data_IF_540470004354
#
_entry.id   IF_540470004354
#
_cell.length_a   1.000
_cell.length_b   1.000
_cell.length_c   1.000
_cell.angle_alpha   90.00
_cell.angle_beta   90.00
_cell.angle_gamma   90.00
#
_symmetry.space_group_name_H-M   'P 1'
#
loop_
_entity.id
_entity.type
_entity.pdbx_description
1 polymer ?
#
# COMPACT_ATOMS: atom_id res chain seq x y z
N UNK A 1 7.65 -10.85 -2.88
CA UNK A 1 6.90 -10.76 -2.54
C UNK A 1 5.82 -9.58 -2.35
N UNK A 2 5.59 -8.86 -3.02
CA UNK A 2 4.33 -7.49 -2.75
C UNK A 2 3.24 -7.80 -3.78
N UNK A 3 2.62 -6.75 -3.05
CA UNK A 3 0.47 -7.47 -3.09
C UNK A 3 0.30 -5.87 -3.74
N UNK A 4 -0.45 -6.04 -5.25
CA UNK A 4 -1.09 -4.67 -5.26
C UNK A 4 -2.39 -4.49 -4.90
N UNK A 5 -2.68 -3.08 -3.39
CA UNK A 5 -4.24 -2.97 -3.02
C UNK A 5 -4.82 -1.84 -3.54
N UNK A 6 -6.03 -1.77 -4.17
CA UNK A 6 -6.79 -0.55 -4.33
C UNK A 6 -6.13 0.47 -3.47
N UNK A 7 -5.97 1.44 -3.53
CA UNK A 7 -5.38 2.28 -2.67
C UNK A 7 -5.61 3.79 -1.57
N UNK A 8 -5.19 3.48 -0.92
CA UNK A 8 -5.77 4.05 0.36
C UNK A 8 -4.41 5.39 0.97
N UNK A 9 -4.27 6.20 1.18
CA UNK A 9 -3.22 6.89 2.07
C UNK A 9 -3.82 7.22 3.38
N UNK A 10 -3.31 6.96 4.58
CA UNK A 10 -3.58 6.13 5.73
C UNK A 10 -3.70 7.30 7.18
N UNK A 11 -3.96 8.36 7.17
CA UNK A 11 -3.60 9.49 7.85
C UNK A 11 -4.49 10.29 8.20
N UNK A 12 -5.12 11.10 7.83
CA UNK A 12 -5.99 11.90 8.10
C UNK A 12 -7.41 11.30 8.01
N UNK A 13 -7.52 10.28 6.78
CA UNK A 13 -8.52 9.09 7.17
C UNK A 13 -8.70 8.23 7.91
N UNK A 14 -7.53 7.75 8.36
CA UNK A 14 -7.41 6.30 9.42
C UNK A 14 -7.89 7.46 10.66
N UNK A 15 -7.48 8.77 11.01
CA UNK A 15 -7.52 9.28 12.04
C UNK A 15 -8.94 9.82 12.30
N UNK A 16 -9.50 10.12 11.05
CA UNK A 16 -11.00 10.33 10.74
C UNK A 16 -11.82 9.09 11.32
N UNK A 17 -11.51 8.02 10.78
CA UNK A 17 -12.33 6.94 11.42
C UNK A 17 -11.78 6.53 12.50
N UNK A 18 -10.88 6.62 13.20
CA UNK A 18 -10.58 6.38 14.68
C UNK A 18 -11.29 7.11 15.69
N UNK A 19 -11.20 8.31 15.27
CA UNK A 19 -12.01 9.99 15.40
C UNK A 19 -13.52 9.23 15.67
N UNK A 20 -14.26 9.19 14.97
CA UNK A 20 -15.90 8.89 14.79
C UNK A 20 -16.26 7.63 14.99
N UNK A 21 -14.97 6.80 15.15
CA UNK A 21 -15.48 5.07 16.58
C UNK A 21 -15.58 5.41 17.35
N UNK A 22 -14.75 6.58 18.11
CA UNK A 22 -14.80 6.76 19.23
C UNK A 22 -15.70 7.69 20.12
N UNK A 23 -16.66 8.07 19.52
CA UNK A 23 -18.33 8.85 18.94
C UNK A 23 -17.91 10.57 19.12
N UNK A 24 -16.44 10.58 18.96
CA UNK A 24 -16.65 12.27 18.36
C UNK A 24 -17.44 12.68 17.21
N UNK A 25 -17.45 14.04 17.41
CA UNK A 25 -18.18 14.81 16.02
C UNK A 25 -16.37 14.84 15.51
N UNK A 26 -16.47 14.44 13.46
CA UNK A 26 -15.21 14.83 13.18
C UNK A 26 -15.38 15.74 11.78
N UNK A 27 -14.87 16.26 11.53
CA UNK A 27 -14.70 17.10 10.45
C UNK A 27 -13.43 17.16 9.13
N UNK A 28 -13.43 16.65 8.55
CA UNK A 28 -12.71 16.18 7.11
C UNK A 28 -11.96 17.39 6.06
N UNK A 29 -11.38 18.39 6.41
CA UNK A 29 -11.04 19.16 5.03
C UNK A 29 -9.95 18.49 4.46
N UNK A 30 -10.53 18.28 2.86
CA UNK A 30 -9.10 18.27 1.72
C UNK A 30 -9.16 19.32 0.95
N UNK A 31 -8.05 19.29 0.37
CA UNK A 31 -8.15 20.69 -0.56
C UNK A 31 -7.87 20.24 -1.86
N UNK A 32 -7.92 18.83 -2.34
CA UNK A 32 -8.18 18.31 -3.64
C UNK A 32 -9.79 18.16 -3.89
N UNK A 33 -10.02 17.95 -4.87
CA UNK A 33 -11.51 17.59 -5.18
C UNK A 33 -11.52 15.91 -5.03
N UNK A 34 -10.84 15.29 -4.46
CA UNK A 34 -10.56 13.98 -4.09
C UNK A 34 -9.43 13.70 -2.95
N UNK A 35 -10.51 12.43 -2.38
CA UNK A 35 -9.82 11.73 -1.25
C UNK A 35 -8.16 11.28 -1.77
N UNK A 36 -7.95 11.12 -0.75
CA UNK A 36 -6.66 9.63 -1.16
C UNK A 36 -4.75 10.26 -1.46
N UNK A 37 -4.71 11.63 -1.39
CA UNK A 37 -3.45 12.34 -1.19
C UNK A 37 -2.75 11.89 -2.32
N UNK A 38 -1.67 11.13 -1.63
CA UNK A 38 -0.19 10.60 -2.51
C UNK A 38 -0.78 8.85 -3.51
N UNK A 39 -2.10 8.41 -3.25
CA UNK A 39 -2.71 7.43 -3.84
C UNK A 39 -3.65 8.12 -4.93
N UNK A 40 -3.85 7.63 -5.78
CA UNK A 40 -4.85 7.92 -6.95
C UNK A 40 -5.52 6.45 -7.75
N UNK A 41 -6.45 6.38 -7.81
CA UNK A 41 -7.02 5.09 -8.70
C UNK A 41 -7.87 5.47 -9.68
N UNK A 42 -7.08 5.58 -11.38
CA UNK A 42 -7.55 6.12 -12.37
C UNK A 42 -8.43 4.83 -12.98
N UNK A 43 -9.83 5.28 -13.24
CA UNK A 43 -11.03 3.75 -13.72
C UNK A 43 -11.73 4.77 -14.87
N UNK A 44 -11.21 3.61 -16.30
CA UNK A 44 -12.04 4.53 -17.01
C UNK A 44 -11.58 3.02 -18.06
N UNK A 45 -12.48 2.70 -19.71
CA UNK A 45 -13.22 1.58 -20.13
C UNK A 45 -11.55 1.05 -21.01
N UNK A 46 -10.70 1.98 -20.89
CA UNK A 46 -9.43 1.24 -21.57
C UNK A 46 -8.47 0.45 -20.56
N UNK A 47 -8.26 0.79 -19.60
CA UNK A 47 -7.27 0.05 -18.33
C UNK A 47 -8.65 -0.09 -17.13
N UNK A 48 -9.60 -0.32 -17.36
CA UNK A 48 -10.18 -1.10 -15.80
C UNK A 48 -10.06 -0.03 -15.10
N UNK A 49 -8.87 -0.13 -14.54
CA UNK A 49 -8.74 0.85 -13.36
C UNK A 49 -6.83 0.73 -13.24
N UNK A 50 -6.08 1.90 -13.16
CA UNK A 50 -4.96 1.87 -13.20
C UNK A 50 -4.61 2.78 -11.52
N UNK A 51 -3.48 2.26 -10.51
CA UNK A 51 -2.53 3.29 -9.57
C UNK A 51 -2.03 4.22 -10.24
N UNK A 52 -2.35 5.48 -10.08
CA UNK A 52 -1.07 6.63 -10.79
C UNK A 52 -0.60 6.83 -9.22
N UNK A 53 -0.86 6.16 -8.00
CA UNK A 53 0.50 6.77 -6.92
C UNK A 53 0.54 5.58 -5.97
N UNK A 54 0.84 5.67 -4.98
CA UNK A 54 1.64 4.29 -4.20
C UNK A 54 1.24 3.26 -4.50
N UNK A 55 1.28 1.74 -5.18
CA UNK A 55 0.08 0.74 -5.29
C UNK A 55 0.48 -0.39 -4.41
N UNK A 56 1.48 -0.64 -3.60
CA UNK A 56 2.57 -1.71 -3.61
C UNK A 56 2.60 -1.55 -1.97
N UNK A 57 2.03 -2.69 -1.35
CA UNK A 57 1.81 -3.65 -0.22
C UNK A 57 2.75 -4.25 0.37
N UNK A 58 3.35 -4.69 1.16
CA UNK A 58 4.25 -5.80 1.80
C UNK A 58 4.24 -7.01 2.91
N UNK A 59 4.67 -7.71 3.17
CA UNK A 59 4.99 -8.33 4.46
C UNK A 59 5.40 -7.15 5.16
N UNK A 60 5.04 -7.26 6.30
CA UNK A 60 5.27 -5.96 7.72
C UNK A 60 4.62 -4.94 8.26
N UNK A 61 4.03 -4.59 6.64
CA UNK A 61 2.83 -3.94 6.60
C UNK A 61 1.54 -3.74 7.12
N UNK A 62 1.40 -4.36 8.44
CA UNK A 62 0.60 -5.03 9.15
C UNK A 62 -0.73 -3.82 9.33
N UNK A 63 -0.71 -2.76 9.60
CA UNK A 63 -1.35 -1.83 9.50
C UNK A 63 -2.44 -1.42 8.50
N UNK A 64 -1.88 -1.48 7.87
CA UNK A 64 -2.16 -1.02 6.02
C UNK A 64 -2.96 -2.51 5.54
N UNK A 65 -2.47 -3.56 5.85
CA UNK A 65 -2.89 -4.77 5.90
C UNK A 65 -4.62 -4.93 6.29
N UNK A 66 -4.17 -4.72 7.71
CA UNK A 66 -5.59 -4.97 8.79
C UNK A 66 -6.67 -3.86 8.08
N UNK A 67 -6.35 -2.90 7.99
CA UNK A 67 -7.43 -1.35 7.56
C UNK A 67 -7.79 -2.16 6.26
N UNK A 68 -7.07 -2.40 5.19
CA UNK A 68 -7.49 -2.91 3.72
C UNK A 68 -8.30 -4.49 3.82
N UNK A 69 -8.10 -4.97 5.14
CA UNK A 69 -9.08 -6.57 5.30
C UNK A 69 -10.21 -6.06 5.89
N UNK A 70 -10.16 -4.77 7.06
CA UNK A 70 -11.41 -4.07 7.80
C UNK A 70 -12.85 -3.49 6.21
N UNK A 71 -12.12 -3.02 5.37
CA UNK A 71 -12.71 -2.29 4.76
C UNK A 71 -12.95 -3.22 3.10
N UNK A 72 -12.71 -4.25 3.27
CA UNK A 72 -13.32 -5.45 2.11
C UNK A 72 -12.13 -5.43 1.04
N UNK A 73 -11.17 -4.97 0.99
CA UNK A 73 -10.07 -4.57 -0.06
C UNK A 73 -9.07 -5.78 -0.16
N UNK A 74 -9.45 -6.41 -1.04
CA UNK A 74 -8.62 -8.10 -1.41
C UNK A 74 -7.47 -7.37 -2.22
N UNK A 75 -6.00 -8.14 -1.79
CA UNK A 75 -4.54 -7.93 -2.31
C UNK A 75 -4.14 -9.15 -3.53
N UNK A 76 -3.67 -8.95 -4.30
CA UNK A 76 -3.33 -9.84 -5.18
C UNK A 76 -1.64 -9.55 -5.55
N UNK A 77 -0.91 -11.01 -5.35
CA UNK A 77 0.57 -10.98 -5.86
C UNK A 77 0.86 -10.50 -7.22
N UNK A 78 1.96 -9.08 -7.06
CA UNK A 78 2.44 -8.33 -8.35
C UNK A 78 3.10 -9.80 -8.86
N UNK A 79 3.04 -9.51 -10.05
CA UNK A 79 4.10 -10.95 -11.38
C UNK A 79 5.19 -10.18 -11.26
N UNK A 80 6.45 -10.56 -10.62
CA UNK A 80 7.84 -10.30 -10.52
C UNK A 80 8.90 -10.74 -11.53
N UNK A 81 8.01 -10.96 -12.72
CA UNK A 81 8.65 -11.45 -14.26
C UNK A 81 9.93 -10.00 -14.65
N UNK A 82 10.58 -9.46 -13.88
CA UNK A 82 11.36 -8.25 -14.15
C UNK A 82 12.33 -8.03 -13.34
N UNK A 83 13.35 -8.05 -13.78
CA UNK A 83 14.84 -7.16 -12.93
C UNK A 83 14.59 -6.06 -12.10
N UNK A 84 14.41 -6.49 -11.31
CA UNK A 84 14.42 -5.72 -9.36
C UNK A 84 15.86 -5.70 -9.18
N UNK A 85 16.15 -4.15 -9.59
CA UNK A 85 17.24 -3.80 -8.92
C UNK A 85 17.09 -3.17 -7.33
N UNK A 86 17.59 -4.43 -6.30
CA UNK A 86 17.37 -4.70 -4.74
C UNK A 86 18.32 -3.73 -4.50
N UNK A 87 18.22 -2.54 -4.30
CA UNK A 87 19.06 -1.65 -3.45
C UNK A 87 19.66 -1.61 -2.06
N UNK A 88 19.80 -2.54 -1.48
CA UNK A 88 20.14 -3.55 -0.14
C UNK A 88 21.69 -3.29 0.38
N UNK A 89 21.57 -2.15 0.21
CA UNK A 89 23.36 -1.96 1.19
C UNK A 89 23.67 -2.54 2.51
N UNK A 90 23.19 -3.53 2.79
CA UNK A 90 23.56 -4.49 4.16
C UNK A 90 24.84 -5.41 3.65
N UNK A 91 25.93 -5.16 5.09
CA UNK A 91 26.82 -5.74 5.11
C UNK A 91 26.58 -6.88 5.74
N UNK A 92 27.32 -7.74 5.31
CA UNK A 92 27.95 -8.66 6.21
C UNK A 92 27.08 -10.39 6.09
N UNK A 93 27.65 -11.76 5.77
CA UNK A 93 28.86 -12.55 5.76
C UNK A 93 29.09 -13.84 5.29
N UNK A 94 30.42 -13.75 4.66
CA UNK A 94 30.30 -14.77 3.36
C UNK A 94 30.42 -16.09 4.52
N UNK A 95 29.70 -16.75 3.64
CA UNK A 95 30.53 -18.62 3.62
C UNK A 95 30.19 -19.43 2.10
N UNK A 96 31.19 -19.40 1.92
CA UNK A 96 30.94 -20.48 0.17
C UNK A 96 32.13 -21.21 0.92
N UNK A 97 31.63 -22.57 1.06
CA UNK A 97 32.64 -23.58 0.81
C UNK A 97 31.96 -25.07 0.92
N UNK A 98 30.98 -25.20 -0.21
CA UNK A 98 30.79 -26.77 -0.56
C UNK A 98 32.53 -27.27 -1.07
N UNK A 99 33.31 -28.05 -0.66
CA UNK A 99 34.24 -28.65 -1.25
C UNK A 99 34.19 -30.00 -0.83
N UNK A 100 33.53 -30.48 -2.27
CA UNK A 100 33.77 -31.59 -3.16
C UNK A 100 32.41 -32.52 -3.34
#
# INVERSE_FOLDING_TARGET
LWSRTELLPVGGLSAAKLLTESGLNVVLLEASDRVGGRTFTLRNKQVKYVDLGGAYVGPTQNRLLRLSKELGIETYKVNEVEHLIHHVKTFLIGLSLSAR
#
